data_IF_941496615518
#
_entry.id   IF_941496615518
#
_cell.length_a   1.000
_cell.length_b   1.000
_cell.length_c   1.000
_cell.angle_alpha   90.00
_cell.angle_beta   90.00
_cell.angle_gamma   90.00
#
_symmetry.space_group_name_H-M   'P 1'
#
loop_
_entity.id
_entity.type
_entity.pdbx_description
1 polymer ?
#
# COMPACT_ATOMS: atom_id res chain seq x y z
N UNK A 1 20.26 -33.60 15.91
CA UNK A 1 18.76 -33.50 15.72
C UNK A 1 18.15 -32.07 15.19
N UNK A 2 17.70 -31.67 14.00
CA UNK A 2 17.43 -30.69 13.75
C UNK A 2 15.98 -30.10 13.87
N UNK A 3 15.98 -29.21 14.51
CA UNK A 3 15.01 -28.27 15.29
C UNK A 3 14.08 -28.17 14.30
N UNK A 4 12.82 -28.51 14.36
CA UNK A 4 11.25 -28.23 13.24
C UNK A 4 11.58 -26.96 13.80
N UNK A 5 11.54 -26.23 12.86
CA UNK A 5 11.00 -24.75 12.86
C UNK A 5 9.44 -25.05 12.36
N UNK A 6 8.50 -25.05 13.54
CA UNK A 6 7.25 -25.01 13.37
C UNK A 6 7.15 -23.31 13.08
N UNK A 7 6.85 -22.88 11.72
CA UNK A 7 6.60 -21.76 11.66
C UNK A 7 4.85 -21.53 12.28
N UNK A 8 5.26 -20.56 13.05
CA UNK A 8 3.60 -20.34 13.85
C UNK A 8 2.58 -20.13 13.05
N UNK A 9 1.30 -20.18 13.49
CA UNK A 9 -0.11 -20.47 12.55
C UNK A 9 -0.08 -19.11 11.88
N UNK A 10 0.07 -18.82 10.61
CA UNK A 10 -0.33 -17.52 10.08
C UNK A 10 -1.77 -17.39 10.39
N UNK A 11 -1.65 -16.04 11.14
CA UNK A 11 -2.84 -15.59 11.59
C UNK A 11 -3.67 -14.85 10.50
N UNK A 12 -4.80 -15.43 10.06
CA UNK A 12 -5.61 -14.82 8.75
C UNK A 12 -6.52 -13.84 9.50
N UNK A 13 -6.44 -12.56 9.20
CA UNK A 13 -7.09 -11.64 8.93
C UNK A 13 -8.86 -11.42 8.69
N UNK A 14 -9.78 -11.66 8.88
CA UNK A 14 -11.24 -11.60 8.22
C UNK A 14 -11.53 -10.32 8.35
N UNK A 15 -11.46 -9.35 8.82
CA UNK A 15 -11.40 -7.90 8.57
C UNK A 15 -11.16 -7.33 7.63
N UNK A 16 -12.06 -6.39 6.56
CA UNK A 16 -11.84 -5.89 5.13
C UNK A 16 -12.13 -4.48 5.11
N UNK A 17 -11.87 -3.85 5.95
CA UNK A 17 -11.57 -2.29 6.61
C UNK A 17 -10.69 -1.93 7.91
N UNK A 18 -10.16 -0.86 7.32
CA UNK A 18 -9.04 -0.56 8.38
C UNK A 18 -9.11 0.56 8.74
N UNK A 19 -9.21 1.47 10.19
CA UNK A 19 -9.21 2.67 10.33
C UNK A 19 -7.68 3.27 10.41
N UNK A 20 -7.92 4.79 10.53
CA UNK A 20 -6.42 5.74 10.63
C UNK A 20 -5.57 5.17 11.85
N UNK A 21 -6.24 4.95 12.80
CA UNK A 21 -5.44 4.69 14.55
C UNK A 21 -5.03 2.90 13.87
N UNK A 22 -5.32 2.07 13.63
CA UNK A 22 -5.14 0.63 12.91
C UNK A 22 -3.88 0.70 11.92
N UNK A 23 -3.96 1.85 11.22
CA UNK A 23 -2.98 2.13 10.13
C UNK A 23 -1.51 2.05 10.89
N UNK A 24 -1.95 3.49 11.82
CA UNK A 24 -0.55 3.88 12.32
C UNK A 24 0.24 3.16 13.00
N UNK A 25 -1.16 1.63 14.08
CA UNK A 25 -0.43 0.78 14.96
C UNK A 25 0.37 -0.33 13.44
N UNK A 26 0.17 -0.34 12.26
CA UNK A 26 0.84 -0.78 11.62
C UNK A 26 1.60 -0.52 11.37
N UNK A 27 2.35 0.92 11.09
CA UNK A 27 3.13 1.45 10.78
C UNK A 27 4.44 1.46 12.04
N UNK A 28 3.64 1.38 13.43
CA UNK A 28 4.65 1.49 14.27
C UNK A 28 4.57 -0.47 14.91
N UNK A 29 4.33 -1.03 13.65
CA UNK A 29 4.74 -2.65 14.24
C UNK A 29 3.56 -3.39 14.75
N UNK A 30 2.72 -3.37 15.39
CA UNK A 30 1.45 -3.38 16.34
C UNK A 30 0.63 -4.35 15.82
N UNK A 31 0.39 -4.03 14.48
CA UNK A 31 -0.67 -4.77 13.76
C UNK A 31 -0.67 -6.56 13.50
N UNK A 32 0.39 -6.56 12.19
CA UNK A 32 1.05 -7.72 11.88
C UNK A 32 2.24 -8.65 13.17
N UNK A 33 2.53 -7.60 14.07
CA UNK A 33 3.70 -8.17 14.91
C UNK A 33 5.27 -7.97 14.22
N UNK A 34 6.17 -8.41 14.90
CA UNK A 34 7.57 -7.88 14.60
C UNK A 34 7.73 -8.47 13.24
N UNK A 35 8.44 -7.99 13.17
CA UNK A 35 9.29 -8.63 12.05
C UNK A 35 8.52 -8.80 10.17
N UNK A 36 7.29 -8.44 10.90
CA UNK A 36 6.27 -8.92 9.34
C UNK A 36 6.26 -7.18 8.71
N UNK A 37 5.00 -6.75 8.07
CA UNK A 37 4.93 -5.70 6.62
C UNK A 37 4.49 -4.99 7.89
N UNK A 38 5.04 -3.80 7.64
CA UNK A 38 4.83 -2.56 8.36
C UNK A 38 4.57 -1.34 7.16
N UNK A 39 3.39 -0.47 7.32
CA UNK A 39 3.24 0.93 6.97
C UNK A 39 4.37 2.02 7.23
N UNK A 40 4.73 2.37 6.43
CA UNK A 40 5.03 3.88 6.64
C UNK A 40 4.83 4.96 7.82
N UNK A 41 5.46 5.31 8.43
CA UNK A 41 4.63 6.15 9.72
C UNK A 41 4.75 7.61 8.97
N UNK A 42 4.32 8.87 9.98
CA UNK A 42 4.06 10.43 9.58
C UNK A 42 5.54 10.40 9.65
N UNK A 43 5.71 11.30 8.80
CA UNK A 43 4.91 12.46 7.38
C UNK A 43 4.30 11.36 6.01
N UNK A 44 5.40 9.88 6.03
CA UNK A 44 5.11 9.31 4.30
C UNK A 44 4.00 8.22 4.41
N UNK A 45 3.15 8.29 5.68
CA UNK A 45 1.58 7.09 5.70
C UNK A 45 0.97 8.30 4.69
N UNK A 46 0.48 7.71 3.68
CA UNK A 46 0.14 8.23 2.17
C UNK A 46 -1.76 7.39 2.28
N UNK A 47 -2.19 7.34 3.33
CA UNK A 47 -3.40 6.42 3.33
C UNK A 47 -3.94 6.60 4.90
N UNK A 48 -5.48 7.32 4.79
CA UNK A 48 -6.51 7.82 6.09
C UNK A 48 -7.10 6.55 6.50
N UNK A 49 -7.44 5.35 5.73
CA UNK A 49 -8.20 4.32 5.86
C UNK A 49 -8.32 2.87 4.47
N UNK A 50 -8.24 2.49 4.98
CA UNK A 50 -8.50 1.11 3.51
C UNK A 50 -9.86 0.84 3.95
N UNK A 51 -11.21 1.71 3.10
CA UNK A 51 -12.48 1.05 3.16
C UNK A 51 -13.13 -0.27 2.60
N UNK A 52 -12.44 -1.09 2.22
CA UNK A 52 -12.19 -2.42 1.55
C UNK A 52 -10.94 -2.88 1.16
N UNK A 53 -11.11 -4.32 1.50
CA UNK A 53 -10.31 -5.47 1.14
C UNK A 53 -10.66 -6.57 1.02
N UNK A 54 -10.15 -7.52 0.04
CA UNK A 54 -10.37 -8.74 -0.62
C UNK A 54 -9.40 -9.27 -0.73
N UNK A 55 -9.53 -10.72 -0.70
CA UNK A 55 -8.63 -12.28 -1.43
C UNK A 55 -9.11 -12.43 -2.98
N UNK A 56 -10.52 -12.07 -3.27
CA UNK A 56 -11.47 -12.08 -4.67
C UNK A 56 -11.76 -10.77 -4.82
N UNK A 57 -12.33 -10.64 -6.05
CA UNK A 57 -12.63 -9.98 -6.81
C UNK A 57 -11.13 -8.74 -7.43
N UNK A 58 -11.75 -7.44 -7.51
CA UNK A 58 -10.62 -6.85 -9.07
C UNK A 58 -10.63 -7.38 -10.39
N UNK A 59 -10.42 -6.39 -11.16
CA UNK A 59 -9.92 -6.82 -12.27
C UNK A 59 -9.71 -8.46 -12.80
N UNK A 60 -8.86 -8.79 -11.92
CA UNK A 60 -8.26 -9.89 -12.10
C UNK A 60 -8.81 -11.42 -11.78
N UNK A 61 -9.93 -10.94 -10.41
CA UNK A 61 -10.32 -12.09 -9.67
C UNK A 61 -9.08 -12.74 -8.77
N UNK A 62 -8.06 -11.66 -8.45
CA UNK A 62 -7.59 -12.45 -7.29
C UNK A 62 -7.32 -11.31 -6.04
N UNK A 63 -8.40 -10.52 -5.96
CA UNK A 63 -8.41 -9.59 -4.50
C UNK A 63 -8.13 -8.18 -5.31
N UNK A 64 -8.76 -7.37 -4.30
CA UNK A 64 -8.85 -5.90 -4.16
C UNK A 64 -8.23 -5.13 -2.98
N UNK A 65 -8.65 -3.65 -3.16
CA UNK A 65 -8.44 -2.64 -1.91
C UNK A 65 -9.09 -1.61 -2.35
N UNK A 66 -9.67 -0.87 -1.92
CA UNK A 66 -10.18 0.32 -1.47
C UNK A 66 -10.06 1.21 -0.64
N UNK A 67 -8.93 2.22 -0.40
CA UNK A 67 -8.56 3.21 0.50
C UNK A 67 -8.35 4.45 0.04
N UNK A 68 -8.59 5.24 1.39
CA UNK A 68 -8.68 6.80 0.69
C UNK A 68 -7.60 7.77 1.93
N UNK A 69 -7.23 8.93 1.36
CA UNK A 69 -6.30 9.88 1.96
C UNK A 69 -7.96 11.39 1.88
N UNK A 70 -7.79 11.64 3.18
CA UNK A 70 -8.62 12.66 2.99
C UNK A 70 -7.35 14.35 2.52
N UNK A 71 -7.80 14.80 1.64
CA UNK A 71 -7.20 16.32 1.67
C UNK A 71 -7.45 17.85 2.14
N UNK A 72 -6.83 18.19 2.52
CA UNK A 72 -6.97 19.88 3.20
C UNK A 72 -5.78 20.09 3.16
N UNK A 73 -5.54 21.60 3.05
CA UNK A 73 -4.82 22.49 2.83
C UNK A 73 -3.67 22.33 3.91
N UNK A 74 -4.09 22.01 5.13
CA UNK A 74 -2.91 21.82 6.49
C UNK A 74 -1.73 20.92 6.01
N UNK A 75 -1.91 19.89 4.95
CA UNK A 75 -1.02 18.55 4.64
C UNK A 75 0.11 19.12 4.17
N UNK A 76 1.49 18.59 4.76
CA UNK A 76 2.55 19.70 4.94
C UNK A 76 3.32 19.66 3.31
N UNK A 77 3.28 18.52 2.47
CA UNK A 77 3.58 18.67 1.06
C UNK A 77 3.12 20.06 0.37
N UNK A 78 1.66 20.10 0.52
CA UNK A 78 1.92 21.40 -0.14
C UNK A 78 2.14 22.56 0.12
N UNK A 79 2.67 22.96 1.41
CA UNK A 79 4.13 23.83 1.62
C UNK A 79 5.14 23.93 1.36
N UNK A 80 5.74 22.74 0.95
CA UNK A 80 6.90 22.66 -0.09
C UNK A 80 6.86 22.41 -1.07
N UNK A 81 5.42 21.61 -1.77
CA UNK A 81 5.74 21.23 -3.50
C UNK A 81 4.54 21.67 -4.36
N UNK A 82 4.46 23.29 -4.26
CA UNK A 82 5.73 24.14 -4.46
C UNK A 82 5.24 25.45 -3.72
N UNK A 83 6.45 26.04 -3.78
CA UNK A 83 6.19 27.80 -2.87
C UNK A 83 5.36 28.54 -4.15
N UNK A 84 4.08 28.98 -3.99
CA UNK A 84 3.27 29.49 -4.66
C UNK A 84 2.37 29.03 -5.92
N UNK A 85 2.51 27.28 -6.12
CA UNK A 85 1.93 26.23 -6.57
C UNK A 85 1.59 25.28 -5.99
N UNK A 86 0.86 25.28 -5.04
CA UNK A 86 0.89 23.97 -3.91
C UNK A 86 0.30 23.30 -4.76
N UNK A 87 0.95 21.73 -4.96
CA UNK A 87 -0.05 20.61 -5.14
C UNK A 87 0.73 18.93 -5.46
N UNK A 88 0.12 18.05 -4.49
CA UNK A 88 0.59 16.70 -4.11
C UNK A 88 1.36 16.18 -4.89
N UNK A 89 2.49 16.27 -4.08
CA UNK A 89 3.88 15.52 -5.04
C UNK A 89 3.23 14.00 -5.75
N UNK A 90 2.91 13.92 -6.99
CA UNK A 90 3.09 12.33 -7.54
C UNK A 90 3.15 11.01 -7.33
N UNK A 91 4.71 11.13 -6.54
CA UNK A 91 5.53 9.76 -6.18
C UNK A 91 4.56 10.03 -4.82
N UNK A 92 3.71 10.54 -4.24
CA UNK A 92 3.45 9.69 -2.94
C UNK A 92 2.05 9.64 -3.15
N UNK A 93 1.47 9.96 -4.31
CA UNK A 93 0.02 9.05 -4.78
C UNK A 93 0.67 7.44 -5.26
N UNK A 94 1.96 7.13 -5.80
CA UNK A 94 2.35 6.18 -6.51
C UNK A 94 2.78 5.20 -4.90
N UNK A 95 3.34 5.86 -4.19
CA UNK A 95 3.96 5.35 -2.75
C UNK A 95 2.87 4.72 -2.11
N UNK A 96 1.44 5.14 -2.15
CA UNK A 96 0.53 4.76 -1.62
C UNK A 96 -0.41 3.42 -2.30
N UNK A 97 -0.02 3.28 -3.64
CA UNK A 97 -0.09 2.04 -4.25
C UNK A 97 0.68 0.94 -3.70
N UNK A 98 1.79 1.49 -3.87
CA UNK A 98 2.66 0.28 -2.68
C UNK A 98 2.54 -0.36 -1.65
N UNK A 99 2.07 0.86 -0.75
CA UNK A 99 1.87 0.71 0.57
C UNK A 99 1.16 -0.16 0.43
N UNK A 100 -0.12 0.36 0.26
CA UNK A 100 -1.14 -0.87 -0.27
C UNK A 100 -1.18 -2.09 -0.50
N UNK A 101 -0.56 -2.46 -1.47
CA UNK A 101 0.09 -3.75 -1.77
C UNK A 101 0.68 -4.61 -0.57
N UNK A 102 1.61 -4.34 -0.28
CA UNK A 102 2.73 -4.37 0.83
C UNK A 102 1.98 -4.68 1.86
N UNK A 103 0.45 -4.17 2.70
CA UNK A 103 -0.19 -4.08 3.64
C UNK A 103 -0.94 -5.58 2.94
N UNK A 104 -1.24 -5.13 1.86
CA UNK A 104 -2.18 -6.85 1.81
C UNK A 104 -1.65 -7.96 2.46
N UNK A 105 -0.31 -7.92 1.54
CA UNK A 105 0.48 -9.80 1.90
C UNK A 105 0.71 -9.54 3.11
N UNK A 106 0.91 -8.65 3.62
CA UNK A 106 0.95 -8.77 5.51
C UNK A 106 -0.41 -9.16 5.94
N UNK A 107 -1.53 -8.87 5.51
CA UNK A 107 -2.86 -8.88 5.92
C UNK A 107 -3.53 -10.22 5.45
N UNK A 108 -2.37 -10.93 4.35
CA UNK A 108 -2.93 -12.12 3.93
C UNK A 108 -2.04 -13.31 4.96
N UNK A 109 -1.16 -12.71 6.73
CA UNK A 109 -0.70 -13.47 7.32
C UNK A 109 0.71 -13.90 6.28
N UNK A 110 1.17 -13.28 5.23
CA UNK A 110 2.68 -13.34 4.81
C UNK A 110 3.85 -12.93 6.16
N UNK A 111 5.03 -13.15 6.31
CA UNK A 111 5.94 -13.14 7.13
C UNK A 111 6.84 -11.70 6.55
N UNK A 112 7.72 -11.49 7.06
CA UNK A 112 8.65 -10.24 6.39
C UNK A 112 8.27 -8.55 6.19
N UNK A 113 9.35 -7.79 5.82
CA UNK A 113 9.45 -6.86 5.74
C UNK A 113 9.19 -6.75 4.11
N UNK A 114 8.16 -5.32 4.20
CA UNK A 114 8.02 -4.75 2.33
C UNK A 114 8.78 -4.15 2.00
N UNK A 115 9.07 -4.22 0.76
CA UNK A 115 10.25 -3.80 0.00
C UNK A 115 8.83 -3.13 -1.64
N UNK A 116 8.92 -2.16 -2.05
CA UNK A 116 8.19 -1.53 -3.55
C UNK A 116 9.68 -2.29 -4.42
N UNK A 117 9.61 -2.83 -5.49
CA UNK A 117 10.57 -3.53 -6.34
C UNK A 117 10.11 -2.99 -7.81
N UNK A 118 9.48 -1.77 -8.15
CA UNK A 118 9.15 -0.96 -9.05
C UNK A 118 7.92 -1.31 -9.52
N UNK A 119 7.64 -0.87 -10.96
CA UNK A 119 6.33 -0.67 -11.74
C UNK A 119 7.01 -1.16 -13.28
N UNK A 120 5.59 -1.04 -13.79
CA UNK A 120 5.59 -0.87 -15.11
C UNK A 120 5.28 0.11 -15.61
N UNK A 121 3.80 0.73 -16.14
CA UNK A 121 3.45 1.77 -16.84
C UNK A 121 3.17 2.58 -15.83
N UNK A 122 3.60 4.13 -15.31
CA UNK A 122 2.71 4.83 -14.45
C UNK A 122 2.49 5.98 -15.21
N UNK A 123 1.11 6.44 -15.26
CA UNK A 123 0.54 7.71 -15.88
C UNK A 123 0.27 8.65 -14.94
N UNK A 124 0.30 9.84 -15.22
CA UNK A 124 0.11 10.82 -14.21
C UNK A 124 -0.72 11.76 -15.07
N UNK A 125 -2.20 12.16 -15.39
CA UNK A 125 -3.03 12.69 -16.01
C UNK A 125 -4.09 14.14 -15.61
N UNK A 126 -3.49 13.98 -14.24
CA UNK A 126 -4.47 15.09 -13.65
C UNK A 126 -3.46 15.55 -12.39
N UNK A 127 -3.66 16.29 -11.41
CA UNK A 127 -3.43 16.35 -10.04
C UNK A 127 -4.26 16.79 -8.60
N UNK A 128 -3.93 17.30 -7.76
CA UNK A 128 -4.52 16.65 -6.67
C UNK A 128 -4.25 18.38 -6.20
N UNK A 129 -4.79 19.21 -5.46
CA UNK A 129 -4.75 20.82 -5.40
C UNK A 129 -5.03 20.21 -3.71
N UNK A 130 -4.96 21.74 -2.72
CA UNK A 130 -5.48 22.18 -1.99
C UNK A 130 -6.92 22.18 -1.51
N UNK A 131 -8.09 22.56 -2.04
CA UNK A 131 -9.29 22.70 -2.28
C UNK A 131 -9.48 20.85 -2.54
N UNK A 132 -9.11 20.08 -3.26
CA UNK A 132 -9.24 18.74 -3.21
C UNK A 132 -9.88 18.08 -2.01
N UNK A 133 -11.28 17.33 -1.96
CA UNK A 133 -11.75 17.01 -0.34
C UNK A 133 -10.86 14.87 -0.32
N UNK A 134 -10.75 14.40 -1.35
CA UNK A 134 -10.49 12.92 -1.42
C UNK A 134 -10.09 12.43 -1.91
N UNK A 135 -8.93 11.83 -1.62
CA UNK A 135 -8.18 10.95 -2.69
C UNK A 135 -9.13 9.45 -2.75
N UNK A 136 -9.03 9.06 -3.61
CA UNK A 136 -9.33 7.17 -3.30
C UNK A 136 -8.22 6.30 -4.33
N UNK A 137 -8.08 5.18 -3.61
CA UNK A 137 -6.80 4.39 -4.75
C UNK A 137 -7.86 3.51 -4.37
N UNK A 138 -7.71 2.53 -5.81
CA UNK A 138 -8.00 1.40 -6.25
C UNK A 138 -7.03 0.31 -6.73
N UNK A 139 -6.74 -0.82 -5.81
CA UNK A 139 -5.86 -2.28 -6.21
C UNK A 139 -5.91 -3.25 -6.70
N UNK A 140 -6.14 -3.63 -7.91
CA UNK A 140 -6.77 -4.73 -8.38
C UNK A 140 -5.21 -6.03 -8.28
N UNK A 141 -5.30 -6.67 -7.69
CA UNK A 141 -4.24 -7.64 -7.84
C UNK A 141 -4.29 -8.71 -8.90
N UNK A 142 -2.68 -8.89 -9.30
CA UNK A 142 -2.92 -9.55 -10.88
C UNK A 142 -2.27 -10.64 -10.49
N UNK A 143 -1.40 -10.26 -9.71
CA UNK A 143 -0.51 -12.09 -9.18
C UNK A 143 -0.06 -12.12 -7.67
N UNK A 144 -0.61 -13.36 -6.46
CA UNK A 144 0.14 -13.07 -5.30
C UNK A 144 1.19 -14.52 -5.70
N UNK A 145 2.03 -14.12 -4.90
CA UNK A 145 3.64 -15.17 -5.09
C UNK A 145 3.73 -15.45 -3.51
N UNK A 146 3.31 -16.44 -3.19
CA UNK A 146 3.52 -16.73 -1.42
C UNK A 146 4.31 -18.12 -1.40
N UNK A 147 5.59 -18.29 -2.08
CA UNK A 147 6.25 -19.50 -1.97
C UNK A 147 7.69 -19.07 -1.02
N UNK A 148 9.02 -18.80 -1.83
CA UNK A 148 10.30 -19.13 -0.97
C UNK A 148 10.54 -17.23 -1.58
N UNK A 149 10.02 -16.74 -2.06
CA UNK A 149 9.69 -15.21 -2.26
C UNK A 149 8.04 -14.87 -2.20
N UNK A 150 8.05 -13.94 -1.43
CA UNK A 150 6.37 -13.35 -0.96
C UNK A 150 6.63 -12.14 -1.93
N UNK A 151 5.60 -11.86 -2.86
CA UNK A 151 5.29 -11.02 -4.09
C UNK A 151 4.26 -10.80 -4.26
N UNK A 152 3.70 -9.45 -4.46
CA UNK A 152 2.56 -8.99 -4.98
C UNK A 152 2.53 -8.46 -6.14
N UNK A 153 1.88 -8.27 -7.23
CA UNK A 153 1.55 -7.58 -8.23
C UNK A 153 0.16 -6.97 -8.43
N UNK A 154 0.13 -5.65 -9.06
CA UNK A 154 -0.86 -5.63 -9.30
C UNK A 154 -0.96 -4.22 -10.33
N UNK A 155 -2.00 -4.23 -10.39
CA UNK A 155 -2.65 -2.64 -11.58
C UNK A 155 -3.18 -1.74 -10.43
N UNK A 156 -3.44 -0.45 -10.49
CA UNK A 156 -4.08 0.44 -9.61
C UNK A 156 -4.38 1.99 -10.14
N UNK A 157 -5.47 2.55 -9.61
CA UNK A 157 -5.75 3.82 -10.08
C UNK A 157 -5.81 4.72 -8.86
N UNK A 158 -5.60 5.78 -9.09
CA UNK A 158 -5.76 6.87 -8.00
C UNK A 158 -6.79 8.19 -8.59
N UNK A 159 -7.83 8.57 -8.32
CA UNK A 159 -9.23 9.65 -7.98
C UNK A 159 -8.68 10.93 -7.18
N UNK A 160 -8.68 11.89 -7.71
CA UNK A 160 -9.20 12.92 -6.57
C UNK A 160 -11.03 13.31 -7.19
N UNK A 161 -11.64 13.65 -5.96
CA UNK A 161 -13.14 13.59 -5.70
C UNK A 161 -13.70 13.12 -7.26
N UNK A 162 -13.43 11.70 -7.21
CA UNK A 162 -14.33 11.02 -8.02
C UNK A 162 -13.80 11.01 -9.23
N UNK A 163 -12.31 11.67 -10.11
CA UNK A 163 -12.29 11.42 -10.71
C UNK A 163 -10.79 10.69 -11.38
N UNK A 164 -10.47 9.50 -11.99
CA UNK A 164 -9.28 9.02 -11.92
C UNK A 164 -8.18 10.16 -12.80
N UNK A 165 -7.07 10.23 -12.09
CA UNK A 165 -6.21 11.03 -12.43
C UNK A 165 -4.83 10.22 -12.80
N UNK A 166 -4.13 9.19 -11.85
CA UNK A 166 -3.33 8.51 -12.24
C UNK A 166 -3.64 6.94 -12.21
N UNK A 167 -2.73 6.27 -13.10
CA UNK A 167 -2.73 4.61 -13.30
C UNK A 167 -1.78 4.36 -13.50
N UNK A 168 -1.50 2.84 -12.42
CA UNK A 168 0.03 2.71 -12.48
C UNK A 168 -0.03 0.96 -12.76
N UNK A 169 0.52 0.14 -13.86
CA UNK A 169 0.48 -1.01 -14.06
C UNK A 169 1.54 -2.13 -13.65
N UNK A 170 1.66 -2.87 -12.62
CA UNK A 170 2.59 -4.10 -13.34
C UNK A 170 3.46 -3.28 -11.43
N UNK A 171 2.89 -2.69 -10.21
CA UNK A 171 3.37 -2.67 -9.65
C UNK A 171 3.52 -3.81 -8.56
N UNK A 172 4.89 -4.02 -8.02
CA UNK A 172 5.85 -5.14 -7.34
C UNK A 172 6.12 -4.44 -6.26
N UNK A 173 5.50 -5.44 -5.54
CA UNK A 173 5.46 -5.34 -3.84
C UNK A 173 6.23 -6.79 -3.22
N UNK A 174 7.73 -7.11 -2.88
CA UNK A 174 7.85 -8.18 -1.84
C UNK A 174 7.82 -8.00 -0.59
N UNK A 175 7.61 -9.08 -0.02
CA UNK A 175 8.35 -9.35 1.59
C UNK A 175 9.45 -10.16 1.79
N UNK A 176 10.47 -9.75 2.80
CA UNK A 176 11.53 -10.10 3.16
C UNK A 176 11.84 -10.62 4.57
N UNK A 177 12.64 -11.70 4.69
CA UNK A 177 12.14 -12.00 5.94
C UNK A 177 14.09 -12.17 6.68
N UNK A 178 14.91 -11.68 5.53
CA UNK A 178 16.30 -11.45 6.11
C UNK A 178 16.85 -10.29 5.45
N UNK A 179 17.06 -9.18 6.19
CA UNK A 179 17.37 -7.95 5.88
C UNK A 179 18.92 -8.08 5.02
N UNK A 180 19.01 -7.19 3.98
CA UNK A 180 19.85 -7.49 2.51
C UNK A 180 19.01 -8.81 1.23
N UNK A 181 18.59 -9.12 1.56
CA UNK A 181 18.17 -10.04 0.53
C UNK A 181 17.56 -9.41 -0.60
N UNK A 182 17.54 -8.04 -0.94
CA UNK A 182 17.00 -7.32 -1.97
C UNK A 182 18.11 -7.64 -3.60
N UNK A 183 17.09 -8.02 -4.26
CA UNK A 183 17.26 -8.85 -5.72
C UNK A 183 19.19 -8.36 -6.23
N UNK A 184 19.80 -9.15 -6.00
CA UNK A 184 21.52 -9.11 -7.05
C UNK A 184 21.10 -9.62 -8.12
#
# INVERSE_FOLDING_TARGET
>A
MPLSNSAAPRKRWTQSSFTKEELIACGHGLLFGPGNAQLPTDNMLMVDRISHISTTGGTHGKGEIIAELDIHPGLWFFNCHFRGDPVMPGCLGLDAMWQLIGFYLGWKGNPGKGRALGAGEIKFTGQVLPEARLVEYRIDLKRVIERKLVMGIADGTMAVDGRVIYTAQDLRVGLFTRVGEILS
#
